data_IF_868737605210
#
_entry.id   IF_868737605210
#
_cell.length_a   1.000
_cell.length_b   1.000
_cell.length_c   1.000
_cell.angle_alpha   90.00
_cell.angle_beta   90.00
_cell.angle_gamma   90.00
#
_symmetry.space_group_name_H-M   'P 1'
#
loop_
_entity.id
_entity.type
_entity.pdbx_description
1 polymer ?
#
# COMPACT_ATOMS: atom_id res chain seq x y z
N UNK A 1 4.87 2.26 19.55
CA UNK A 1 5.91 3.31 18.82
C UNK A 1 6.53 2.65 17.26
N UNK A 2 6.61 2.83 16.68
CA UNK A 2 7.22 2.69 14.90
C UNK A 2 8.40 3.25 14.39
N UNK A 3 9.24 2.58 14.28
CA UNK A 3 10.81 3.41 13.50
C UNK A 3 10.29 3.88 12.03
N UNK A 4 10.52 4.71 11.54
CA UNK A 4 10.53 5.83 10.34
C UNK A 4 11.75 4.25 9.79
N UNK A 5 10.91 4.22 8.61
CA UNK A 5 12.63 3.05 7.91
C UNK A 5 13.72 3.34 7.42
N UNK A 6 13.45 5.21 6.67
CA UNK A 6 14.59 5.84 6.12
C UNK A 6 15.28 6.39 6.57
N UNK A 7 14.67 7.19 8.06
CA UNK A 7 15.29 8.43 9.25
C UNK A 7 15.81 7.54 10.17
N UNK A 8 15.24 5.98 10.29
CA UNK A 8 15.44 5.36 11.47
C UNK A 8 14.85 5.69 12.64
N UNK A 9 14.26 7.07 13.01
CA UNK A 9 13.60 7.58 14.08
C UNK A 9 12.37 6.91 14.55
N UNK A 10 12.37 6.96 15.78
CA UNK A 10 11.08 6.11 16.23
C UNK A 10 10.08 7.57 16.62
N UNK A 11 8.88 7.19 16.07
CA UNK A 11 7.78 8.06 16.57
C UNK A 11 6.76 7.32 17.06
N UNK A 12 5.67 8.13 18.10
CA UNK A 12 4.02 7.05 18.12
C UNK A 12 3.24 7.41 16.75
N UNK A 13 2.70 6.15 16.57
CA UNK A 13 1.45 6.23 15.72
C UNK A 13 0.15 6.60 16.24
N UNK A 14 -0.45 7.87 15.54
CA UNK A 14 -2.09 8.06 16.04
C UNK A 14 -2.44 7.33 15.44
N UNK A 15 -2.73 6.28 16.00
CA UNK A 15 -4.34 5.86 14.97
C UNK A 15 -5.46 6.11 13.95
N UNK A 16 -5.61 7.34 15.31
CA UNK A 16 -6.77 8.15 14.51
C UNK A 16 -6.73 8.75 13.29
N UNK A 17 -5.31 8.84 13.26
CA UNK A 17 -5.65 9.85 11.49
C UNK A 17 -5.58 8.69 10.11
N UNK A 18 -5.72 7.11 10.57
CA UNK A 18 -6.32 6.14 9.12
C UNK A 18 -7.53 6.03 9.18
N UNK A 19 -8.78 7.39 10.54
CA UNK A 19 -9.71 7.03 10.40
C UNK A 19 -10.30 7.90 9.14
N UNK A 20 -10.97 7.65 8.13
CA UNK A 20 -11.38 7.91 6.43
C UNK A 20 -12.53 8.63 7.14
N UNK A 21 -13.50 8.75 8.28
CA UNK A 21 -15.26 8.67 8.11
C UNK A 21 -15.45 9.87 8.10
N UNK A 22 -14.59 11.35 8.06
CA UNK A 22 -14.47 12.45 7.99
C UNK A 22 -14.92 12.25 5.90
N UNK A 23 -14.01 12.11 5.42
CA UNK A 23 -13.68 12.03 3.90
C UNK A 23 -14.92 11.29 3.36
N UNK A 24 -15.20 10.00 3.62
CA UNK A 24 -16.66 9.51 3.58
C UNK A 24 -17.95 9.88 4.25
N UNK A 25 -17.82 10.84 4.63
CA UNK A 25 -19.30 11.66 5.40
C UNK A 25 -18.71 13.20 4.45
N UNK A 26 -18.32 13.27 4.14
CA UNK A 26 -18.03 14.70 2.98
C UNK A 26 -18.41 14.11 1.43
N UNK A 27 -18.32 13.17 1.09
CA UNK A 27 -18.68 11.64 0.28
C UNK A 27 -19.95 11.36 -0.03
N UNK A 28 -20.74 11.52 0.99
CA UNK A 28 -21.79 11.28 1.27
C UNK A 28 -22.39 9.44 1.36
N UNK A 29 -20.82 9.19 1.69
CA UNK A 29 -20.83 7.78 1.14
C UNK A 29 -21.31 6.89 2.89
N UNK A 30 -20.68 7.83 3.97
CA UNK A 30 -20.97 7.35 5.62
C UNK A 30 -22.23 6.86 5.63
N UNK A 31 -23.22 6.97 5.26
CA UNK A 31 -24.77 6.69 5.33
C UNK A 31 -24.99 5.35 5.53
N UNK A 32 -23.86 4.51 4.48
CA UNK A 32 -24.71 2.96 3.82
C UNK A 32 -23.35 2.35 5.01
N UNK A 33 -24.23 1.27 5.48
CA UNK A 33 -24.05 0.70 6.81
C UNK A 33 -23.06 -0.27 6.77
N UNK A 34 -22.98 -0.62 5.14
CA UNK A 34 -21.27 -1.64 5.34
C UNK A 34 -20.23 -0.57 4.55
N UNK A 35 -20.54 0.44 4.21
CA UNK A 35 -18.91 1.49 3.69
C UNK A 35 -18.81 2.15 5.33
N UNK A 36 -19.52 2.35 6.28
CA UNK A 36 -19.40 3.00 7.47
C UNK A 36 -18.73 1.43 8.21
N UNK A 37 -19.29 0.36 8.66
CA UNK A 37 -19.05 -0.54 8.73
C UNK A 37 -17.50 -1.03 8.77
N UNK A 38 -16.99 -1.38 7.39
CA UNK A 38 -15.30 -1.56 6.99
C UNK A 38 -14.45 -0.46 7.60
N UNK A 39 -14.73 0.79 7.90
CA UNK A 39 -13.91 1.55 8.71
C UNK A 39 -14.09 1.64 9.62
N UNK A 40 -14.90 1.63 10.69
CA UNK A 40 -14.81 1.18 11.91
C UNK A 40 -14.61 0.05 12.22
N UNK A 41 -14.38 -0.98 11.70
CA UNK A 41 -13.79 -2.33 11.81
C UNK A 41 -12.09 -2.11 11.81
N UNK A 42 -11.98 -1.64 10.24
CA UNK A 42 -10.38 -0.98 10.10
C UNK A 42 -9.36 -0.40 11.15
N UNK A 43 -10.09 0.73 11.41
CA UNK A 43 -10.23 1.24 12.96
C UNK A 43 -9.93 0.61 14.18
N UNK A 44 -10.30 0.44 15.03
CA UNK A 44 -10.30 -1.24 15.92
C UNK A 44 -9.31 -2.22 15.28
N UNK A 45 -9.08 -3.27 14.20
CA UNK A 45 -7.75 -3.43 14.08
C UNK A 45 -7.00 -3.03 13.90
N UNK A 46 -6.65 -2.13 13.64
CA UNK A 46 -5.06 -1.29 13.78
C UNK A 46 -4.88 -0.88 15.09
N UNK A 47 -6.09 -0.49 15.99
CA UNK A 47 -5.92 0.13 17.28
C UNK A 47 -5.36 -1.30 18.17
N UNK A 48 -5.76 -2.07 18.04
CA UNK A 48 -5.95 -3.36 18.60
C UNK A 48 -4.12 -3.98 17.94
N UNK A 49 -3.86 -4.22 16.87
CA UNK A 49 -2.87 -4.42 16.59
C UNK A 49 -1.65 -3.56 16.72
N UNK A 50 -1.41 -2.72 16.53
CA UNK A 50 -0.59 -1.17 17.56
C UNK A 50 -0.67 -1.65 18.95
N UNK A 51 -1.61 -1.67 19.57
CA UNK A 51 -1.37 -1.55 21.20
C UNK A 51 -0.93 -2.99 21.80
N UNK A 52 -1.19 -3.61 20.45
CA UNK A 52 -0.03 -5.30 21.05
C UNK A 52 1.19 -4.92 20.76
N UNK A 53 2.05 -4.59 20.01
CA UNK A 53 3.66 -3.62 19.74
C UNK A 53 3.71 -3.34 21.04
N UNK A 54 3.10 -2.84 22.41
CA UNK A 54 3.53 -2.12 23.08
C UNK A 54 4.49 -1.43 23.28
N UNK A 55 4.95 -0.90 24.59
CA UNK A 55 6.19 -0.22 24.28
C UNK A 55 7.86 -0.59 23.50
N UNK A 56 7.17 -1.44 23.35
CA UNK A 56 8.91 -2.19 22.65
C UNK A 56 9.13 -1.81 21.30
N UNK A 57 8.14 -1.43 20.58
CA UNK A 57 7.76 -0.80 19.23
C UNK A 57 8.08 -1.87 18.11
N UNK A 58 7.86 -1.51 16.86
CA UNK A 58 7.60 -2.60 15.80
C UNK A 58 9.26 -2.41 15.50
N UNK A 59 9.81 -3.74 15.84
CA UNK A 59 11.78 -3.03 15.51
C UNK A 59 11.62 -4.15 14.41
N UNK A 60 11.90 -4.03 12.77
CA UNK A 60 12.20 -4.56 11.46
C UNK A 60 13.31 -6.05 11.86
N UNK A 61 12.99 -6.95 11.60
CA UNK A 61 14.26 -8.08 11.58
C UNK A 61 14.93 -7.14 10.63
N UNK A 62 16.43 -7.59 11.15
CA UNK A 62 18.02 -7.17 10.67
C UNK A 62 17.75 -7.99 9.30
N UNK A 63 17.13 -7.20 7.84
CA UNK A 63 17.25 -7.84 6.73
C UNK A 63 17.51 -6.41 5.86
N UNK A 64 18.95 -6.58 5.09
CA UNK A 64 19.93 -6.16 4.04
C UNK A 64 18.48 -5.56 2.91
N UNK A 65 18.40 -4.57 2.04
CA UNK A 65 17.54 -4.02 1.41
C UNK A 65 15.94 -3.71 2.04
N UNK A 66 15.73 -2.74 2.37
CA UNK A 66 14.20 -2.43 2.49
C UNK A 66 14.38 -1.12 0.89
N UNK A 67 13.46 -1.31 0.74
CA UNK A 67 12.30 0.63 0.72
C UNK A 67 11.59 0.27 -0.49
N UNK A 68 10.15 0.84 -0.18
CA UNK A 68 9.31 1.49 -0.61
C UNK A 68 8.45 2.42 0.14
N UNK A 69 9.24 3.35 0.37
CA UNK A 69 8.49 4.27 1.48
C UNK A 69 7.35 5.25 0.95
N UNK A 70 6.04 4.33 1.34
CA UNK A 70 4.92 5.31 0.49
C UNK A 70 4.19 5.99 1.72
N UNK A 71 3.90 7.12 1.69
CA UNK A 71 3.90 7.72 2.69
C UNK A 71 2.02 8.39 2.50
N UNK A 72 1.00 7.67 3.52
CA UNK A 72 -0.15 7.55 3.32
C UNK A 72 -0.79 8.99 3.57
N UNK A 73 -1.23 9.88 3.03
CA UNK A 73 -2.21 11.09 3.16
C UNK A 73 -3.30 11.35 3.40
N UNK A 74 -4.31 11.37 4.13
CA UNK A 74 -5.92 11.87 4.27
C UNK A 74 -5.66 13.54 4.21
N UNK A 75 -6.13 13.77 3.32
CA UNK A 75 -6.56 15.13 2.97
C UNK A 75 -5.45 16.46 3.83
N UNK A 76 -4.33 16.97 3.20
CA UNK A 76 -4.06 17.90 4.02
C UNK A 76 -3.69 18.01 5.20
N UNK A 77 -3.40 16.92 6.00
CA UNK A 77 -2.90 16.65 7.21
C UNK A 77 -1.54 15.62 7.25
N UNK A 78 -0.80 16.48 7.93
CA UNK A 78 0.79 15.48 7.16
C UNK A 78 0.82 14.63 7.76
N UNK A 79 0.06 13.24 8.09
CA UNK A 79 0.75 11.89 7.90
C UNK A 79 1.51 11.42 7.40
N UNK A 80 2.50 10.68 7.45
CA UNK A 80 3.67 9.91 7.04
C UNK A 80 3.55 8.37 7.52
N UNK A 81 2.68 7.26 6.87
CA UNK A 81 3.15 6.44 7.55
C UNK A 81 4.17 5.60 6.12
N UNK A 82 5.47 4.79 7.20
CA UNK A 82 6.10 3.71 6.09
C UNK A 82 5.83 2.41 5.89
N UNK A 83 5.35 2.13 4.69
CA UNK A 83 5.08 0.82 4.60
C UNK A 83 6.58 0.04 4.21
N UNK A 84 6.88 -1.13 5.48
CA UNK A 84 7.71 -1.65 4.94
C UNK A 84 7.64 -3.33 4.41
N UNK A 85 8.51 -3.70 3.53
CA UNK A 85 8.93 -4.96 2.97
C UNK A 85 10.21 -5.75 3.00
N UNK A 86 9.87 -6.91 3.17
CA UNK A 86 10.79 -8.04 2.85
C UNK A 86 10.86 -8.19 1.12
N UNK A 87 12.06 -7.30 0.62
CA UNK A 87 12.23 -7.22 -0.91
C UNK A 87 13.25 -9.25 -1.39
N UNK A 88 13.92 -9.77 -0.23
CA UNK A 88 14.23 -10.82 -0.33
C UNK A 88 13.75 -11.89 -0.57
N UNK A 89 12.65 -11.93 0.81
CA UNK A 89 11.19 -12.78 0.90
C UNK A 89 10.59 -13.19 -0.59
N UNK A 90 10.19 -11.29 -1.18
CA UNK A 90 9.86 -10.91 -2.10
C UNK A 90 10.33 -11.87 -3.62
N UNK A 91 11.64 -11.95 -3.84
CA UNK A 91 12.67 -12.49 -4.99
C UNK A 91 12.35 -13.85 -4.60
N UNK A 92 12.46 -14.08 -3.13
CA UNK A 92 12.51 -15.87 -3.34
C UNK A 92 10.89 -16.61 -3.48
N UNK A 93 10.44 -15.52 -3.40
CA UNK A 93 8.54 -15.94 -3.87
C UNK A 93 8.76 -15.79 -5.13
N UNK A 94 8.73 -14.84 -5.86
CA UNK A 94 9.03 -15.29 -7.81
C UNK A 94 10.04 -16.44 -8.22
N UNK A 95 10.98 -16.95 -7.24
CA UNK A 95 12.03 -17.71 -7.76
C UNK A 95 11.35 -19.20 -7.70
N UNK A 96 10.80 -19.41 -6.24
CA UNK A 96 9.96 -20.42 -5.86
C UNK A 96 8.78 -20.55 -6.72
N UNK A 97 8.31 -19.74 -7.61
CA UNK A 97 6.96 -19.74 -8.34
C UNK A 97 7.10 -19.73 -9.87
N UNK A 98 8.51 -19.76 -9.94
CA UNK A 98 9.04 -19.80 -11.60
C UNK A 98 8.37 -18.84 -12.50
N UNK A 99 7.78 -17.42 -11.50
CA UNK A 99 7.34 -16.51 -12.58
C UNK A 99 8.09 -16.21 -13.52
N UNK A 100 7.64 -16.07 -15.21
CA UNK A 100 8.50 -15.26 -16.06
C UNK A 100 7.82 -13.72 -16.48
N UNK A 101 9.00 -13.16 -16.34
CA UNK A 101 9.02 -11.39 -16.43
C UNK A 101 7.90 -11.16 -17.09
N UNK A 102 7.09 -9.90 -17.01
CA UNK A 102 6.46 -9.44 -17.99
C UNK A 102 7.00 -7.91 -18.71
N UNK A 103 6.00 -7.77 -19.34
CA UNK A 103 6.64 -6.10 -19.73
C UNK A 103 5.57 -5.10 -19.55
N UNK A 104 5.89 -4.24 -18.42
CA UNK A 104 5.33 -3.10 -17.99
C UNK A 104 5.72 -1.77 -19.17
N UNK A 105 4.43 -1.44 -19.76
CA UNK A 105 4.80 0.21 -20.32
C UNK A 105 4.59 1.34 -19.64
N UNK A 106 5.64 1.98 -19.74
CA UNK A 106 6.03 3.48 -19.59
C UNK A 106 4.53 3.91 -18.65
N UNK A 107 3.86 4.46 -19.73
CA UNK A 107 2.19 4.74 -19.13
C UNK A 107 1.56 4.28 -17.93
N UNK A 108 2.05 3.12 -17.66
CA UNK A 108 1.34 2.59 -16.39
C UNK A 108 1.79 3.43 -14.90
N UNK A 109 3.11 4.22 -14.97
CA UNK A 109 3.35 4.82 -14.24
C UNK A 109 3.23 6.25 -14.37
N UNK A 110 2.53 6.49 -15.40
CA UNK A 110 2.21 7.99 -15.57
C UNK A 110 0.50 8.78 -15.20
N UNK A 111 -0.17 7.71 -14.78
CA UNK A 111 -1.11 8.48 -14.00
C UNK A 111 -1.48 9.55 -13.01
N UNK A 112 -0.97 10.80 -13.44
CA UNK A 112 -1.54 11.62 -12.76
C UNK A 112 -0.67 12.28 -11.25
N UNK A 113 0.48 11.33 -10.79
CA UNK A 113 1.28 11.80 -9.58
C UNK A 113 2.60 12.53 -9.58
N UNK A 114 3.24 13.90 -9.79
CA UNK A 114 4.47 13.97 -9.89
C UNK A 114 5.23 13.29 -9.12
N UNK A 115 6.41 12.33 -9.43
CA UNK A 115 6.97 11.73 -8.45
C UNK A 115 8.47 12.50 -8.44
N UNK A 116 8.21 12.81 -7.23
CA UNK A 116 9.78 13.32 -6.89
C UNK A 116 10.74 12.79 -6.01
N UNK A 117 11.72 12.20 -6.80
CA UNK A 117 12.49 11.06 -6.44
C UNK A 117 13.50 12.19 -5.72
N UNK A 118 13.67 12.01 -4.01
CA UNK A 118 15.29 11.87 -3.38
C UNK A 118 15.97 10.82 -4.31
N UNK A 119 16.80 11.41 -4.92
CA UNK A 119 17.97 10.35 -5.71
C UNK A 119 18.74 10.14 -4.23
N UNK A 120 18.93 8.96 -4.35
CA UNK A 120 19.99 8.80 -3.15
C UNK A 120 20.99 9.19 -3.35
N UNK A 121 22.43 9.25 -2.80
CA UNK A 121 23.52 9.40 -2.32
C UNK A 121 23.81 7.94 -2.66
N UNK A 122 24.51 7.85 -4.53
CA UNK A 122 25.03 6.32 -4.94
C UNK A 122 23.56 5.54 -5.00
N UNK A 123 23.06 5.88 -6.18
CA UNK A 123 21.79 4.61 -6.73
C UNK A 123 23.16 3.41 -7.46
N UNK A 124 22.73 2.16 -6.53
CA UNK A 124 23.57 1.31 -7.29
C UNK A 124 23.07 1.36 -8.37
N UNK A 125 24.03 1.22 -9.77
CA UNK A 125 23.97 1.28 -11.23
C UNK A 125 22.60 -0.02 -11.33
N UNK A 126 21.90 -0.21 -11.19
CA UNK A 126 20.81 -1.32 -11.51
C UNK A 126 20.50 -0.94 -13.25
N UNK A 127 20.61 -2.06 -13.79
CA UNK A 127 20.42 -1.72 -15.80
C UNK A 127 18.66 -1.80 -15.96
N UNK A 128 18.61 -1.12 -16.44
CA UNK A 128 17.18 -1.05 -16.97
C UNK A 128 16.81 -2.27 -17.23
N UNK A 129 17.18 -3.37 -17.77
CA UNK A 129 17.04 -4.61 -17.81
C UNK A 129 16.69 -5.62 -16.67
N UNK A 130 16.72 -4.86 -15.78
CA UNK A 130 16.73 -5.99 -14.21
C UNK A 130 15.03 -5.93 -14.26
N UNK A 131 14.36 -7.13 -13.70
CA UNK A 131 12.79 -6.69 -13.73
C UNK A 131 12.67 -6.68 -12.23
N UNK A 132 11.58 -5.37 -12.06
CA UNK A 132 11.10 -5.27 -11.14
C UNK A 132 9.82 -6.09 -9.98
N UNK A 133 9.42 -5.98 -9.02
CA UNK A 133 8.29 -6.36 -8.59
C UNK A 133 7.24 -5.16 -8.23
N UNK A 134 5.98 -5.55 -8.92
CA UNK A 134 4.88 -4.80 -8.65
C UNK A 134 3.85 -5.70 -7.98
N UNK A 135 3.15 -4.84 -7.18
CA UNK A 135 1.73 -5.53 -6.38
C UNK A 135 0.58 -5.04 -7.26
N UNK A 136 0.02 -6.18 -7.88
CA UNK A 136 -1.48 -5.13 -9.10
C UNK A 136 -2.26 -5.08 -7.73
N UNK A 137 -2.91 -5.94 -7.19
CA UNK A 137 -3.53 -5.13 -6.20
C UNK A 137 -3.70 -3.83 -5.24
N UNK A 138 -4.66 -3.19 -6.06
CA UNK A 138 -4.39 -1.57 -5.83
C UNK A 138 -4.36 -1.20 -4.80
N UNK A 139 -3.82 0.14 -4.70
CA UNK A 139 -3.19 1.56 -3.63
C UNK A 139 -1.87 1.44 -3.02
N UNK A 140 -1.28 2.60 -3.36
CA UNK A 140 -1.21 4.19 -3.80
C UNK A 140 0.16 4.61 -4.68
N UNK A 141 -0.21 5.72 -5.19
CA UNK A 141 0.59 6.58 -5.72
C UNK A 141 1.59 6.69 -4.25
N UNK A 142 2.84 7.40 -4.83
CA UNK A 142 3.95 7.96 -3.34
C UNK A 142 3.60 8.31 -2.22
N UNK A 143 2.04 9.23 -2.67
CA UNK A 143 1.20 10.06 -1.39
C UNK A 143 0.02 9.47 -1.54
N UNK A 144 -0.93 9.25 -1.22
CA UNK A 144 -2.47 9.15 -1.11
C UNK A 144 -2.70 10.29 -1.20
N UNK A 145 -3.76 10.63 -1.97
CA UNK A 145 -4.36 11.76 -2.01
C UNK A 145 -5.76 11.85 -2.16
N UNK A 146 -6.44 11.70 -1.17
CA UNK A 146 -7.88 11.08 -1.80
C UNK A 146 -8.35 13.14 -2.34
N UNK A 147 -8.25 13.89 -2.83
CA UNK A 147 -8.59 15.40 -2.72
C UNK A 147 -9.06 15.65 -4.71
N UNK A 148 -8.67 14.54 -5.45
CA UNK A 148 -9.26 14.47 -6.77
C UNK A 148 -9.39 13.53 -6.62
N UNK A 149 -10.99 13.42 -6.87
CA UNK A 149 -12.00 11.63 -6.60
C UNK A 149 -11.80 11.34 -7.97
N UNK A 150 -11.40 12.39 -9.26
CA UNK A 150 -11.65 12.00 -10.59
C UNK A 150 -10.35 11.41 -11.06
N UNK A 151 -9.05 11.02 -10.48
CA UNK A 151 -7.98 9.87 -11.00
C UNK A 151 -8.05 9.51 -9.51
N UNK A 152 -8.43 8.26 -9.30
CA UNK A 152 -7.92 7.12 -8.47
C UNK A 152 -6.90 6.65 -9.08
N UNK A 153 -5.11 7.22 -9.13
CA UNK A 153 -4.03 6.86 -9.53
C UNK A 153 -4.03 5.22 -9.74
N UNK A 154 -4.05 4.44 -10.89
CA UNK A 154 -4.04 3.02 -10.73
C UNK A 154 -2.44 2.50 -10.81
N UNK A 155 -1.76 3.61 -9.91
CA UNK A 155 -0.27 3.15 -9.88
C UNK A 155 -0.01 1.86 -9.21
N UNK A 156 0.85 1.08 -10.07
CA UNK A 156 0.70 -0.14 -9.16
C UNK A 156 1.95 0.15 -8.09
N UNK A 157 1.88 -0.74 -6.98
CA UNK A 157 3.09 -0.17 -5.86
C UNK A 157 4.44 -0.97 -6.70
N UNK A 158 5.48 -0.39 -6.51
CA UNK A 158 6.91 -0.66 -7.52
C UNK A 158 8.01 -1.16 -5.54
N UNK A 159 7.66 -2.57 -5.68
CA UNK A 159 8.66 -2.93 -4.38
C UNK A 159 10.04 -2.80 -4.32
N UNK A 160 10.44 -3.12 -5.41
CA UNK A 160 11.79 -3.31 -5.87
C UNK A 160 12.18 -2.60 -6.81
N UNK A 161 12.72 -1.56 -7.82
CA UNK A 161 12.88 -0.79 -8.47
C UNK A 161 12.18 0.52 -8.86
N UNK A 162 11.45 1.40 -8.26
CA UNK A 162 11.70 2.90 -8.08
C UNK A 162 12.73 3.71 -8.73
N UNK A 163 13.99 3.99 -8.81
CA UNK A 163 15.05 4.14 -9.40
C UNK A 163 15.25 4.13 -11.00
N UNK A 164 14.84 2.66 -10.87
CA UNK A 164 14.75 1.93 -12.11
C UNK A 164 13.18 2.72 -13.24
N UNK A 165 12.49 2.89 -12.68
CA UNK A 165 11.24 3.48 -13.15
C UNK A 165 11.56 4.93 -13.19
N UNK A 166 12.18 5.69 -12.38
CA UNK A 166 12.50 6.87 -13.04
C UNK A 166 13.41 7.27 -14.09
N UNK A 167 14.83 6.35 -14.19
CA UNK A 167 15.38 5.90 -15.20
C UNK A 167 14.59 6.22 -16.86
N UNK A 168 13.65 4.85 -16.29
CA UNK A 168 13.01 4.24 -17.70
C UNK A 168 12.07 5.76 -18.26
N UNK A 169 11.56 6.51 -17.09
CA UNK A 169 11.21 7.86 -17.58
C UNK A 169 11.65 8.61 -18.51
N UNK A 170 13.15 9.18 -17.71
CA UNK A 170 14.05 10.30 -18.10
C UNK A 170 14.26 9.45 -19.76
N UNK A 171 14.77 8.40 -19.64
CA UNK A 171 15.37 7.84 -20.73
C UNK A 171 14.00 7.70 -21.87
N UNK A 172 12.86 7.61 -21.62
CA UNK A 172 11.74 7.49 -22.68
C UNK A 172 11.95 6.16 -23.29
N UNK A 173 12.28 5.25 -22.33
CA UNK A 173 11.99 3.47 -22.76
C UNK A 173 10.59 3.25 -22.78
N UNK A 174 10.25 2.57 -23.58
CA UNK A 174 9.17 2.40 -23.66
C UNK A 174 8.89 1.27 -22.59
N UNK A 175 9.16 0.29 -22.20
CA UNK A 175 8.64 -1.00 -21.43
C UNK A 175 10.61 -1.05 -20.43
N UNK A 176 9.59 -1.65 -19.03
CA UNK A 176 10.29 -2.05 -18.14
C UNK A 176 10.29 -4.03 -17.75
N UNK A 177 10.93 -4.56 -17.68
CA UNK A 177 10.46 -6.05 -17.14
C UNK A 177 9.75 -6.21 -15.66
N UNK A 178 8.95 -6.98 -15.84
CA UNK A 178 8.23 -6.83 -14.02
C UNK A 178 8.00 -8.33 -13.55
N UNK A 179 7.50 -8.35 -12.49
CA UNK A 179 7.07 -9.67 -11.78
C UNK A 179 5.35 -9.32 -11.54
N UNK A 180 4.56 -9.81 -11.42
CA UNK A 180 3.43 -9.02 -10.02
C UNK A 180 3.29 -10.09 -9.49
N UNK A 181 2.90 -10.17 -8.08
CA UNK A 181 3.07 -10.51 -6.74
C UNK A 181 1.54 -10.12 -6.31
N UNK A 182 0.77 -10.92 -5.77
CA UNK A 182 -1.01 -10.49 -5.45
C UNK A 182 -0.19 -9.80 -3.65
N UNK A 183 -1.34 -9.12 -2.99
CA UNK A 183 -1.65 -8.69 -1.92
C UNK A 183 -1.80 -9.96 -0.72
N UNK A 184 -2.43 -11.05 -1.41
CA UNK A 184 -2.94 -12.19 -0.58
C UNK A 184 -1.87 -12.87 -0.40
N UNK A 185 -1.00 -13.25 -2.31
CA UNK A 185 0.12 -13.81 -1.90
C UNK A 185 1.58 -13.36 -0.60
N UNK A 186 1.49 -11.77 -0.67
CA UNK A 186 2.48 -11.01 -0.05
C UNK A 186 2.38 -11.49 1.47
N UNK A 187 1.11 -11.32 1.55
CA UNK A 187 0.09 -11.89 3.50
C UNK A 187 0.41 -13.00 3.71
N UNK A 188 -0.02 -13.75 2.92
CA UNK A 188 0.58 -15.60 3.37
C UNK A 188 1.81 -15.92 3.42
N UNK A 189 2.74 -15.50 2.17
CA UNK A 189 4.36 -15.58 2.90
C UNK A 189 5.14 -14.74 3.57
N UNK A 190 4.51 -13.72 4.29
CA UNK A 190 4.56 -13.17 5.63
C UNK A 190 5.55 -12.16 4.74
N UNK A 191 5.70 -11.40 3.42
CA UNK A 191 6.63 -10.44 3.23
C UNK A 191 6.85 -9.34 3.80
N UNK A 192 6.29 -8.74 4.47
CA UNK A 192 5.53 -7.26 5.12
C UNK A 192 6.13 -7.50 6.47
N UNK A 193 7.43 -6.29 6.44
CA UNK A 193 8.02 -6.35 7.74
C UNK A 193 7.52 -6.65 9.20
N UNK A 194 6.14 -5.93 9.53
CA UNK A 194 5.61 -5.86 10.53
C UNK A 194 3.62 -6.24 10.02
N UNK A 195 3.48 -6.84 11.41
CA UNK A 195 1.85 -7.43 11.24
C UNK A 195 0.82 -5.88 10.96
N UNK A 196 1.86 -4.76 11.44
CA UNK A 196 0.97 -3.24 11.37
C UNK A 196 1.05 -2.86 10.00
N UNK A 197 2.07 -2.75 9.76
CA UNK A 197 2.49 -2.55 8.06
C UNK A 197 1.57 -3.34 7.03
N UNK A 198 1.27 -4.33 7.08
CA UNK A 198 0.22 -5.25 6.39
C UNK A 198 -0.94 -5.06 6.46
N UNK A 199 -1.12 -4.36 7.82
CA UNK A 199 -2.91 -4.20 8.00
C UNK A 199 -3.19 -2.80 7.12
N UNK A 200 -2.31 -1.61 7.59
CA UNK A 200 -2.39 -0.28 6.96
C UNK A 200 -2.29 -0.61 5.39
N UNK A 201 -1.74 -1.38 4.76
CA UNK A 201 -1.70 -1.22 3.31
C UNK A 201 -3.02 -2.28 2.77
N UNK A 202 -3.53 -3.26 4.02
CA UNK A 202 -4.84 -3.93 3.67
C UNK A 202 -5.87 -2.93 3.55
N UNK A 203 -6.01 -2.03 4.59
CA UNK A 203 -6.79 -0.72 4.93
C UNK A 203 -7.43 0.24 3.60
N UNK A 204 -6.21 0.08 3.33
CA UNK A 204 -5.83 0.86 1.80
C UNK A 204 -6.19 0.60 0.46
N UNK A 205 -6.26 -0.89 0.68
CA UNK A 205 -6.85 -1.48 -0.66
C UNK A 205 -8.43 -1.41 -0.51
N UNK A 206 -9.24 -2.52 0.78
CA UNK A 206 -10.35 -2.34 0.72
C UNK A 206 -10.69 -1.20 0.76
N UNK A 207 -10.24 0.30 1.26
CA UNK A 207 -10.90 1.37 1.12
C UNK A 207 -10.86 2.07 -0.56
N UNK A 208 -10.17 1.71 -1.06
CA UNK A 208 -10.45 1.85 -2.75
C UNK A 208 -10.86 1.46 -3.59
N UNK A 209 -11.06 -0.25 -2.79
CA UNK A 209 -12.24 -1.05 -3.78
C UNK A 209 -13.60 -0.58 -3.18
N UNK A 210 -13.95 0.22 -2.72
CA UNK A 210 -15.07 0.92 -2.12
C UNK A 210 -15.29 2.05 -2.92
N UNK A 211 -14.37 2.83 -2.99
CA UNK A 211 -14.10 4.32 -3.93
C UNK A 211 -14.48 4.21 -5.35
N UNK A 212 -13.94 3.00 -5.87
CA UNK A 212 -14.40 2.49 -7.04
C UNK A 212 -15.53 2.43 -7.65
N UNK A 213 -16.44 2.14 -6.60
CA UNK A 213 -17.88 2.05 -7.06
C UNK A 213 -18.74 2.77 -6.34
N UNK A 214 -17.77 4.42 -5.71
CA UNK A 214 -19.09 5.72 -5.43
C UNK A 214 -20.14 5.92 -6.33
N UNK A 215 -20.01 5.89 -7.30
CA UNK A 215 -20.88 6.47 -8.28
C UNK A 215 -22.36 5.66 -8.45
N UNK A 216 -21.83 4.17 -7.92
CA UNK A 216 -23.26 3.06 -8.28
C UNK A 216 -24.11 2.99 -7.28
N UNK A 217 -24.97 2.90 -8.10
CA UNK A 217 -26.45 3.39 -7.22
C UNK A 217 -26.81 2.01 -5.91
N UNK A 218 -25.76 1.37 -5.97
CA UNK A 218 -26.27 -0.02 -5.12
C UNK A 218 -24.61 -0.01 -4.05
N UNK A 219 -24.08 0.94 -4.20
CA UNK A 219 -22.71 1.22 -3.53
C UNK A 219 -23.03 -0.07 -2.28
N UNK A 220 -23.95 -0.22 -1.49
CA UNK A 220 -24.55 -0.53 -0.13
C UNK A 220 -24.27 -2.20 -0.12
N UNK A 221 -25.19 -2.54 -1.83
CA UNK A 221 -24.96 -3.97 -1.69
C UNK A 221 -23.70 -4.32 -2.04
N UNK A 222 -22.98 -3.44 -2.86
CA UNK A 222 -21.48 -4.32 -3.45
C UNK A 222 -20.55 -4.01 -2.15
N UNK A 223 -20.51 -2.56 -0.91
CA UNK A 223 -19.68 -2.75 -0.03
C UNK A 223 -19.89 -4.02 0.65
N UNK A 224 -21.33 -4.25 1.11
CA UNK A 224 -21.54 -6.16 1.53
C UNK A 224 -21.46 -7.32 0.90
N UNK A 225 -21.23 -7.33 -0.43
CA UNK A 225 -20.80 -8.66 -0.14
C UNK A 225 -19.44 -8.16 -0.76
N UNK A 226 -18.76 -6.81 -0.97
CA UNK A 226 -17.14 -7.30 -1.06
C UNK A 226 -16.82 -7.38 0.65
N UNK A 227 -17.66 -6.62 1.57
CA UNK A 227 -17.26 -6.87 3.12
C UNK A 227 -16.27 -8.59 3.70
N UNK A 228 -17.21 -9.78 2.70
CA UNK A 228 -17.28 -10.89 3.01
C UNK A 228 -15.70 -11.37 2.17
N UNK A 229 -14.95 -10.72 1.04
CA UNK A 229 -14.62 -11.19 0.36
C UNK A 229 -12.91 -9.83 0.92
N UNK A 230 -13.04 -8.90 1.48
CA UNK A 230 -11.96 -7.87 1.77
C UNK A 230 -10.87 -8.82 2.64
N UNK A 231 -9.68 -7.93 2.44
CA UNK A 231 -9.25 -8.19 2.93
C UNK A 231 -9.09 -8.12 5.05
N UNK A 232 -9.51 -6.98 5.38
CA UNK A 232 -10.13 -7.37 6.72
C UNK A 232 -10.71 -8.46 6.92
N UNK A 233 -12.04 -9.19 6.69
CA UNK A 233 -12.60 -10.20 7.03
C UNK A 233 -11.44 -11.58 6.73
N UNK A 234 -10.46 -11.59 5.35
CA UNK A 234 -9.77 -12.90 4.90
C UNK A 234 -8.44 -12.99 5.26
N UNK A 235 -7.35 -11.70 6.11
CA UNK A 235 -6.85 -12.27 7.05
C UNK A 235 -6.66 -11.58 8.39
N UNK A 236 -7.35 -10.71 8.54
CA UNK A 236 -7.34 -9.93 10.01
C UNK A 236 -9.13 -10.07 10.66
N UNK A 237 -9.36 -11.47 10.50
CA UNK A 237 -10.59 -11.85 11.81
C UNK A 237 -10.48 -12.03 12.46
N UNK A 238 -9.32 -12.52 12.90
CA UNK A 238 -9.01 -12.66 14.30
C UNK A 238 -9.11 -11.47 15.51
N UNK A 239 -8.97 -10.28 14.97
CA UNK A 239 -9.64 -8.83 15.41
C UNK A 239 -10.59 -8.75 15.27
N UNK A 240 -11.47 -8.93 15.10
CA UNK A 240 -13.27 -8.46 14.34
C UNK A 240 -13.90 -8.51 15.68
N UNK A 241 -13.57 -9.74 16.55
CA UNK A 241 -14.65 -10.54 17.25
C UNK A 241 -15.03 -9.52 18.58
#
# INVERSE_FOLDING_TARGET
MKKDYDTKLWYEVDVSNFDVKKELQNMDLYKHEYVKLINDKWIDVLDKIYRSIGDFGESPQDTLQTFSVYRGNTAGNKYIYDIGFNVDLARDLIKKTNRKPLKAPNDIFNDGIHIDYTERENPYTLTPDEPIILIPDLVTSREARFKEIYDIPTSLLVLDGNNRVTLMKKDNQPYIHCYYVSLDELLENKVFLTEFDSAVYCQMADLVYILKHIDEPNINEIAKLYYNQSYLVNHFSKYIK
#
